data_IF_399179399988
#
_entry.id   IF_399179399988
#
_cell.length_a   1.000
_cell.length_b   1.000
_cell.length_c   1.000
_cell.angle_alpha   90.00
_cell.angle_beta   90.00
_cell.angle_gamma   90.00
#
_symmetry.space_group_name_H-M   'P 1'
#
loop_
_entity.id
_entity.type
_entity.pdbx_description
1 polymer ?
#
# COMPACT_ATOMS: atom_id res chain seq x y z
N UNK A 1 -47.52 -51.69 13.04
CA UNK A 1 -46.13 -51.81 12.53
C UNK A 1 -45.66 -50.61 11.21
N UNK A 2 -45.82 -49.38 12.00
CA UNK A 2 -45.64 -48.19 11.00
C UNK A 2 -44.32 -47.97 10.76
N UNK A 3 -43.98 -48.11 9.07
CA UNK A 3 -42.51 -47.73 8.94
C UNK A 3 -42.47 -46.27 8.35
N UNK A 4 -41.52 -45.74 10.00
CA UNK A 4 -40.87 -44.49 9.54
C UNK A 4 -40.08 -44.63 8.02
N UNK A 5 -39.89 -44.13 7.28
CA UNK A 5 -39.33 -43.97 6.17
C UNK A 5 -38.09 -43.11 6.42
N UNK A 6 -36.83 -43.48 5.81
CA UNK A 6 -35.79 -42.31 6.20
C UNK A 6 -35.47 -40.85 5.46
N UNK A 7 -35.29 -40.23 6.67
CA UNK A 7 -35.38 -39.02 6.30
C UNK A 7 -33.86 -38.53 6.06
N UNK A 8 -33.53 -38.60 4.54
CA UNK A 8 -32.50 -38.29 4.22
C UNK A 8 -31.80 -36.72 4.83
N UNK A 9 -30.85 -36.38 4.98
CA UNK A 9 -30.39 -35.42 5.47
C UNK A 9 -30.47 -34.19 4.19
N UNK A 10 -30.98 -33.11 4.59
CA UNK A 10 -30.91 -32.08 3.85
C UNK A 10 -29.57 -31.37 3.74
N UNK A 11 -28.94 -31.62 2.67
CA UNK A 11 -27.56 -31.01 1.97
C UNK A 11 -27.46 -29.58 2.76
N UNK A 12 -26.10 -29.00 3.93
CA UNK A 12 -26.13 -27.60 3.68
C UNK A 12 -26.19 -27.24 2.70
N UNK A 13 -27.30 -25.90 2.69
CA UNK A 13 -27.17 -25.02 1.47
C UNK A 13 -25.98 -24.20 1.11
N UNK A 14 -26.05 -24.58 -0.08
CA UNK A 14 -24.41 -24.13 -0.73
C UNK A 14 -25.30 -23.02 -0.49
N UNK A 15 -24.18 -22.08 0.07
CA UNK A 15 -24.10 -20.35 0.20
C UNK A 15 -23.81 -20.10 -1.42
N UNK A 16 -24.46 -19.11 -2.42
CA UNK A 16 -24.49 -18.40 -3.38
C UNK A 16 -22.78 -17.52 -3.34
N UNK A 17 -22.10 -18.06 -4.35
CA UNK A 17 -21.09 -17.64 -4.11
C UNK A 17 -20.65 -15.83 -4.12
N UNK A 18 -20.11 -15.83 -2.60
CA UNK A 18 -20.04 -14.43 -2.33
C UNK A 18 -20.08 -13.61 -3.35
N UNK A 19 -20.49 -12.35 -3.80
CA UNK A 19 -20.59 -11.15 -4.69
C UNK A 19 -19.01 -10.70 -4.46
N UNK A 20 -18.49 -10.46 -5.79
CA UNK A 20 -16.66 -9.87 -5.98
C UNK A 20 -16.62 -8.97 -4.75
N UNK A 21 -17.25 -8.18 -4.25
CA UNK A 21 -17.91 -7.17 -3.52
C UNK A 21 -17.64 -7.43 -1.99
N UNK A 22 -18.40 -8.57 -1.56
CA UNK A 22 -18.26 -8.82 -0.39
C UNK A 22 -16.52 -9.67 -0.11
N UNK A 23 -16.11 -9.95 -0.84
CA UNK A 23 -14.79 -10.36 -0.49
C UNK A 23 -13.83 -9.38 -0.13
N UNK A 24 -13.93 -8.02 -0.39
CA UNK A 24 -13.03 -6.84 0.17
C UNK A 24 -13.66 -6.87 1.37
N UNK A 25 -14.54 -6.78 1.60
CA UNK A 25 -14.97 -6.40 3.52
C UNK A 25 -14.01 -7.93 3.80
N UNK A 26 -14.69 -9.15 3.76
CA UNK A 26 -14.34 -10.31 4.11
C UNK A 26 -12.94 -10.43 4.21
N UNK A 27 -12.13 -9.75 3.47
CA UNK A 27 -10.45 -9.94 3.91
C UNK A 27 -10.00 -9.48 5.11
N UNK A 28 -10.77 -8.51 5.58
CA UNK A 28 -10.59 -7.95 7.26
C UNK A 28 -10.77 -9.39 8.62
N UNK A 29 -11.75 -9.74 7.84
CA UNK A 29 -12.17 -11.07 8.91
C UNK A 29 -11.88 -12.61 8.65
N UNK A 30 -11.58 -12.79 7.23
CA UNK A 30 -11.98 -14.22 6.97
C UNK A 30 -10.92 -14.11 5.61
N UNK A 31 -9.25 -13.64 5.92
CA UNK A 31 -8.85 -13.82 4.75
C UNK A 31 -8.29 -14.87 4.19
N UNK A 32 -7.80 -16.20 4.76
CA UNK A 32 -7.83 -17.04 4.19
C UNK A 32 -9.12 -18.36 3.52
N UNK A 33 -10.47 -17.45 3.54
CA UNK A 33 -11.18 -18.00 2.59
C UNK A 33 -11.49 -17.09 1.22
N UNK A 34 -11.28 -15.85 1.42
CA UNK A 34 -11.17 -14.99 0.47
C UNK A 34 -9.75 -15.14 -0.06
N UNK A 35 -9.03 -15.75 -0.09
CA UNK A 35 -7.80 -16.29 -0.61
C UNK A 35 -7.90 -17.64 -1.37
N UNK A 36 -8.65 -18.44 -1.20
CA UNK A 36 -9.01 -19.42 -1.50
C UNK A 36 -10.08 -19.41 -2.70
N UNK A 37 -10.73 -18.60 -2.49
CA UNK A 37 -11.93 -18.07 -3.58
C UNK A 37 -10.82 -17.40 -4.58
N UNK A 38 -10.11 -16.80 -4.46
CA UNK A 38 -9.42 -15.95 -5.54
C UNK A 38 -8.55 -16.48 -6.30
N UNK A 39 -7.95 -18.16 -5.83
CA UNK A 39 -7.44 -18.62 -6.18
C UNK A 39 -8.14 -19.54 -7.48
N UNK A 40 -9.70 -20.15 -7.46
CA UNK A 40 -10.52 -20.34 -7.93
C UNK A 40 -11.10 -19.65 -9.25
N UNK A 41 -11.53 -18.30 -8.62
CA UNK A 41 -12.29 -17.62 -9.72
C UNK A 41 -11.72 -16.02 -8.48
N UNK A 42 -10.71 -15.64 -9.64
CA UNK A 42 -10.00 -14.13 -9.25
C UNK A 42 -10.65 -13.07 -9.31
N UNK A 43 -10.72 -11.86 -8.66
CA UNK A 43 -11.78 -10.60 -8.64
C UNK A 43 -10.32 -9.44 -8.29
N UNK A 44 -10.25 -8.57 -9.33
CA UNK A 44 -8.88 -7.65 -8.83
C UNK A 44 -9.90 -6.17 -9.06
N UNK A 45 -10.81 -6.29 -9.95
CA UNK A 45 -11.28 -4.82 -9.96
C UNK A 45 -11.93 -4.65 -8.51
N UNK A 46 -12.68 -4.72 -7.88
CA UNK A 46 -13.22 -4.29 -6.99
C UNK A 46 -11.91 -3.56 -5.55
N UNK A 47 -11.01 -4.42 -5.56
CA UNK A 47 -10.18 -4.00 -4.51
C UNK A 47 -9.15 -3.11 -5.01
N UNK A 48 -8.88 -2.70 -6.64
CA UNK A 48 -8.71 -1.57 -7.24
C UNK A 48 -9.65 -0.80 -7.33
N UNK A 49 -10.57 -0.53 -7.53
CA UNK A 49 -11.87 0.38 -7.52
C UNK A 49 -11.26 1.02 -6.37
N UNK A 50 -11.73 0.38 -5.53
CA UNK A 50 -11.75 1.23 -3.67
C UNK A 50 -10.41 2.27 -3.51
N UNK A 51 -9.05 1.11 -3.79
CA UNK A 51 -7.90 1.63 -3.38
C UNK A 51 -7.77 3.29 -4.22
N UNK A 52 -8.01 3.11 -5.19
CA UNK A 52 -7.80 3.87 -6.30
C UNK A 52 -9.19 4.90 -5.56
N UNK A 53 -9.93 5.05 -5.36
CA UNK A 53 -11.64 6.17 -5.11
C UNK A 53 -10.78 6.35 -3.19
N UNK A 54 -10.17 5.71 -2.43
CA UNK A 54 -9.33 6.12 -1.44
C UNK A 54 -8.22 7.12 -1.94
N UNK A 55 -7.42 6.48 -3.03
CA UNK A 55 -6.00 7.58 -3.13
C UNK A 55 -6.51 9.06 -3.57
N UNK A 56 -7.64 8.95 -4.67
CA UNK A 56 -8.20 9.70 -4.99
C UNK A 56 -8.90 11.10 -4.14
N UNK A 57 -9.67 10.33 -3.45
CA UNK A 57 -10.45 10.88 -2.07
C UNK A 57 -9.36 12.07 -1.47
N UNK A 58 -8.34 10.77 -1.05
CA UNK A 58 -6.66 11.34 0.08
C UNK A 58 -6.12 12.74 -0.54
N UNK A 59 -6.03 12.71 -1.76
CA UNK A 59 -5.36 13.29 -2.80
C UNK A 59 -6.05 14.63 -2.73
N UNK A 60 -7.87 14.75 -2.75
CA UNK A 60 -8.52 16.39 -2.57
C UNK A 60 -8.54 16.60 -1.49
N UNK A 61 -8.00 15.88 -0.58
CA UNK A 61 -8.26 16.12 1.34
C UNK A 61 -6.93 16.67 1.49
N UNK A 62 -5.91 16.25 0.91
CA UNK A 62 -4.43 16.81 1.24
C UNK A 62 -3.99 17.74 0.23
N UNK A 63 -4.30 17.96 -1.04
CA UNK A 63 -3.82 18.91 -2.41
C UNK A 63 -4.12 20.27 -1.81
N UNK A 64 -4.91 20.76 -1.30
CA UNK A 64 -5.75 21.99 -1.32
C UNK A 64 -5.28 22.23 0.09
N UNK A 65 -4.62 21.92 1.32
CA UNK A 65 -3.58 22.18 2.25
C UNK A 65 -2.43 22.23 2.04
N UNK A 66 -1.42 21.28 1.17
CA UNK A 66 -0.31 21.42 1.12
C UNK A 66 0.23 22.87 0.91
N UNK A 67 0.77 23.16 1.66
CA UNK A 67 1.93 24.70 1.76
C UNK A 67 3.12 23.97 0.54
N UNK A 68 2.76 23.97 -1.05
CA UNK A 68 4.11 24.00 -1.78
C UNK A 68 5.32 25.09 -1.68
N UNK A 69 5.26 26.31 -1.51
CA UNK A 69 6.16 27.03 -1.21
C UNK A 69 7.11 26.91 0.17
N UNK A 70 6.00 26.75 0.99
CA UNK A 70 7.01 26.19 2.57
C UNK A 70 7.93 25.04 2.14
N UNK A 71 7.07 23.84 1.48
CA UNK A 71 7.95 22.20 0.93
C UNK A 71 9.06 22.57 0.22
N UNK A 72 9.03 23.54 -0.46
CA UNK A 72 10.59 23.88 -1.54
C UNK A 72 11.40 24.86 -0.66
N UNK A 73 10.72 25.70 0.12
CA UNK A 73 11.74 26.53 0.57
C UNK A 73 12.08 25.87 1.90
N UNK A 74 11.35 24.72 2.50
CA UNK A 74 12.56 23.87 3.68
C UNK A 74 13.31 22.78 2.80
N UNK A 75 12.86 22.50 1.78
CA UNK A 75 13.80 21.35 0.92
C UNK A 75 15.03 22.01 0.77
N UNK A 76 14.79 23.48 0.43
CA UNK A 76 16.34 23.64 -0.48
C UNK A 76 17.33 24.18 1.15
N UNK A 77 16.14 24.46 2.33
CA UNK A 77 17.37 25.19 3.33
C UNK A 77 17.34 23.85 4.23
N UNK A 78 17.36 22.38 3.45
CA UNK A 78 17.79 21.08 4.15
C UNK A 78 19.15 20.52 3.28
N UNK A 79 19.36 21.28 2.14
CA UNK A 79 20.34 21.22 1.16
C UNK A 79 21.28 22.23 1.18
N UNK A 80 21.68 21.55 2.70
CA UNK A 80 23.51 22.65 2.98
C UNK A 80 24.51 22.96 2.18
N UNK A 81 24.63 21.99 1.32
CA UNK A 81 25.85 22.08 0.28
C UNK A 81 25.98 22.91 -0.93
N UNK A 82 24.63 23.93 -1.03
CA UNK A 82 24.51 24.45 -2.35
C UNK A 82 24.85 26.22 -2.07
N UNK A 83 24.63 26.61 -3.55
CA UNK A 83 24.99 28.31 -3.27
C UNK A 83 23.18 28.65 -2.84
N UNK A 84 23.21 29.74 -1.67
CA UNK A 84 21.90 30.06 -1.57
C UNK A 84 21.04 30.82 -3.07
N UNK A 85 20.26 30.05 -3.34
CA UNK A 85 19.20 30.76 -4.30
C UNK A 85 19.00 31.93 -3.90
N UNK A 86 18.79 32.99 -4.77
CA UNK A 86 18.13 34.36 -5.07
C UNK A 86 16.71 33.95 -4.74
N UNK A 87 16.32 35.19 -4.46
CA UNK A 87 14.53 35.54 -4.65
C UNK A 87 14.04 34.84 -5.66
N UNK A 88 14.18 35.28 -6.59
CA UNK A 88 13.99 35.07 -8.02
C UNK A 88 13.78 34.12 -8.35
N UNK A 89 14.88 32.97 -8.21
CA UNK A 89 14.94 31.70 -8.58
C UNK A 89 14.09 30.84 -7.56
N UNK A 90 14.22 30.96 -6.32
CA UNK A 90 12.81 30.68 -5.30
C UNK A 90 11.61 30.55 -5.91
N UNK A 91 11.01 31.56 -6.23
CA UNK A 91 10.04 32.21 -7.05
C UNK A 91 10.13 31.28 -8.46
N UNK A 92 10.30 30.98 -8.88
CA UNK A 92 10.45 30.31 -9.96
C UNK A 92 10.18 28.73 -9.84
N UNK A 93 11.27 28.11 -8.86
CA UNK A 93 11.07 27.29 -8.35
C UNK A 93 9.83 26.55 -7.47
N UNK A 94 9.53 27.76 -7.19
CA UNK A 94 8.01 27.32 -6.17
C UNK A 94 6.57 27.36 -7.46
N UNK A 95 6.94 28.04 -8.73
CA UNK A 95 6.20 28.28 -9.67
C UNK A 95 5.98 27.10 -10.69
N UNK A 96 7.04 26.37 -11.38
CA UNK A 96 7.52 25.28 -11.12
C UNK A 96 7.13 23.64 -10.57
N UNK A 97 7.30 23.47 -9.28
CA UNK A 97 6.87 23.00 -8.51
C UNK A 97 5.16 22.79 -8.43
N UNK A 98 4.78 24.21 -8.47
CA UNK A 98 3.59 24.25 -8.18
C UNK A 98 2.54 23.71 -9.86
N UNK A 99 2.98 23.85 -11.21
CA UNK A 99 2.73 23.36 -11.87
C UNK A 99 2.93 22.04 -12.28
N UNK A 100 3.67 21.03 -11.56
CA UNK A 100 4.47 19.56 -11.45
C UNK A 100 3.29 18.56 -10.76
N UNK A 101 2.67 19.49 -9.47
CA UNK A 101 2.01 18.64 -8.55
C UNK A 101 1.04 19.31 -9.05
N UNK A 102 0.18 20.25 -10.31
CA UNK A 102 -0.76 20.00 -10.63
C UNK A 102 -0.84 18.79 -11.61
N UNK A 103 -0.15 18.37 -12.37
CA UNK A 103 0.08 17.66 -13.12
C UNK A 103 -0.01 16.47 -12.76
N UNK A 104 0.80 16.25 -11.47
CA UNK A 104 0.99 15.02 -10.57
C UNK A 104 -0.44 14.78 -10.22
N UNK A 105 -1.41 15.27 -9.85
CA UNK A 105 -2.67 15.42 -9.64
C UNK A 105 -3.09 14.78 -10.36
N UNK A 106 -3.43 14.79 -11.45
CA UNK A 106 -4.24 14.05 -12.38
C UNK A 106 -3.28 12.88 -13.14
N UNK A 107 -2.28 12.69 -12.83
CA UNK A 107 -1.65 11.40 -13.61
C UNK A 107 -1.64 10.45 -12.04
N UNK A 108 -2.17 10.35 -10.95
CA UNK A 108 -2.38 9.56 -9.76
C UNK A 108 -3.64 8.85 -9.93
N UNK A 109 -4.56 8.68 -10.53
CA UNK A 109 -5.64 7.53 -11.42
C UNK A 109 -4.79 6.55 -12.09
N UNK A 110 -3.98 7.15 -12.95
CA UNK A 110 -3.54 6.24 -13.92
C UNK A 110 -2.27 5.52 -13.18
N UNK A 111 -1.51 6.22 -12.18
CA UNK A 111 -0.39 5.67 -11.88
C UNK A 111 -0.75 4.83 -11.00
N UNK A 112 -1.50 4.73 -9.98
CA UNK A 112 -1.97 3.41 -8.83
C UNK A 112 -2.28 1.91 -10.02
N UNK A 113 -3.10 2.19 -10.74
CA UNK A 113 -3.08 0.99 -11.33
C UNK A 113 -1.50 -0.05 -12.05
N UNK A 114 -0.96 1.16 -12.56
CA UNK A 114 0.59 0.51 -13.02
C UNK A 114 1.03 0.19 -12.06
N UNK A 115 1.32 0.46 -11.00
CA UNK A 115 1.72 -0.11 -10.01
C UNK A 115 1.24 -0.90 -9.32
N UNK A 116 0.28 -1.13 -9.46
CA UNK A 116 -0.13 -2.57 -8.88
C UNK A 116 0.01 -3.62 -9.68
N UNK A 117 0.13 -3.27 -11.53
CA UNK A 117 0.14 -4.23 -12.00
C UNK A 117 1.84 -4.99 -11.81
N UNK A 118 3.02 -3.54 -11.53
CA UNK A 118 3.96 -4.01 -12.00
C UNK A 118 4.03 -4.26 -10.24
N UNK A 119 3.69 -4.28 -9.13
CA UNK A 119 3.46 -5.08 -7.97
C UNK A 119 3.13 -6.74 -7.80
N UNK A 120 2.07 -6.40 -8.77
CA UNK A 120 1.30 -7.79 -8.95
C UNK A 120 2.44 -8.41 -10.16
N UNK A 121 2.82 -8.49 -10.46
CA UNK A 121 4.26 -8.84 -11.82
C UNK A 121 5.53 -9.10 -10.99
N UNK A 122 6.08 -8.36 -10.11
CA UNK A 122 7.03 -8.53 -9.28
C UNK A 122 6.86 -10.20 -8.41
N UNK A 123 5.65 -9.92 -7.61
CA UNK A 123 5.37 -11.37 -6.61
C UNK A 123 4.99 -12.14 -7.74
N UNK A 124 4.60 -12.35 -8.95
CA UNK A 124 4.03 -12.89 -9.67
C UNK A 124 5.69 -13.99 -9.77
N UNK A 125 6.92 -13.36 -10.27
CA UNK A 125 7.74 -13.38 -10.94
C UNK A 125 8.66 -14.24 -9.76
N UNK A 126 8.63 -13.21 -8.35
CA UNK A 126 9.03 -14.29 -7.46
C UNK A 126 8.82 -15.56 -6.90
N UNK A 127 7.31 -15.60 -7.27
CA UNK A 127 6.65 -16.80 -6.49
C UNK A 127 6.81 -18.39 -8.17
N UNK A 128 7.31 -17.38 -9.12
CA UNK A 128 7.92 -18.55 -10.43
C UNK A 128 9.06 -19.00 -9.90
N UNK A 129 10.09 -18.01 -9.37
CA UNK A 129 11.48 -18.48 -8.80
C UNK A 129 11.44 -19.41 -8.04
N UNK A 130 10.44 -20.37 -7.31
CA UNK A 130 9.75 -20.88 -5.80
C UNK A 130 9.85 -22.18 -6.40
N UNK A 131 9.21 -21.82 -7.94
CA UNK A 131 8.89 -23.14 -8.72
C UNK A 131 6.84 -23.59 -8.58
N UNK A 132 6.62 -21.91 -7.84
CA UNK A 132 5.01 -22.32 -8.22
C UNK A 132 4.68 -22.54 -9.63
N UNK A 133 3.43 -22.92 -9.69
CA UNK A 133 2.56 -23.54 -10.59
C UNK A 133 1.49 -21.82 -11.04
N UNK A 134 1.50 -21.08 -9.93
CA UNK A 134 0.53 -19.38 -10.38
C UNK A 134 0.53 -19.22 -11.19
N UNK A 135 -0.83 -18.90 -11.42
CA UNK A 135 -1.03 -17.49 -12.60
C UNK A 135 -0.87 -16.33 -12.30
N UNK A 136 -1.09 -15.52 -13.54
CA UNK A 136 -0.98 -13.84 -12.88
C UNK A 136 -2.09 -13.18 -12.51
N UNK A 137 -3.05 -13.97 -12.68
CA UNK A 137 -4.54 -13.15 -12.78
C UNK A 137 -4.44 -13.47 -11.02
N UNK A 138 -4.77 -15.06 -10.14
CA UNK A 138 -4.87 -14.85 -9.09
C UNK A 138 -3.86 -14.34 -7.69
N UNK A 139 -2.35 -14.46 -8.31
CA UNK A 139 -1.76 -13.53 -7.69
C UNK A 139 -2.25 -12.30 -7.58
N UNK A 140 -2.22 -11.24 -8.93
CA UNK A 140 -2.11 -9.75 -8.90
C UNK A 140 -3.87 -9.39 -8.06
N UNK A 141 -4.80 -10.21 -8.25
CA UNK A 141 -6.22 -10.39 -7.34
C UNK A 141 -5.72 -10.60 -5.28
N UNK A 142 -4.98 -11.04 -5.66
CA UNK A 142 -4.39 -11.44 -3.79
C UNK A 142 -3.48 -10.22 -3.43
N UNK A 143 -2.91 -9.71 -4.03
CA UNK A 143 -1.89 -8.33 -4.25
C UNK A 143 -2.71 -7.07 -3.90
N UNK A 144 -3.91 -7.14 -4.35
CA UNK A 144 -4.77 -5.93 -4.34
C UNK A 144 -5.51 -5.91 -3.43
N UNK A 145 -6.10 -7.73 -2.80
CA UNK A 145 -6.77 -7.66 -1.87
C UNK A 145 -6.00 -7.36 -0.37
N UNK A 146 -5.18 -8.08 -0.16
CA UNK A 146 -3.79 -8.40 1.05
C UNK A 146 -3.67 -6.81 1.63
N UNK A 147 -3.85 -5.32 0.24
CA UNK A 147 -3.57 -4.46 0.32
C UNK A 147 -4.76 -3.34 0.66
N UNK A 148 -5.78 -3.83 0.52
CA UNK A 148 -6.91 -3.27 1.34
C UNK A 148 -6.88 -2.47 2.41
N UNK A 149 -6.63 -3.59 3.38
CA UNK A 149 -6.94 -2.97 4.93
C UNK A 149 -6.00 -2.24 5.67
N UNK A 150 -4.52 -2.40 4.27
CA UNK A 150 -3.56 -1.02 4.84
C UNK A 150 -4.20 -0.19 4.51
N UNK A 151 -4.62 -0.41 3.04
CA UNK A 151 -4.98 1.15 2.42
C UNK A 151 -6.16 2.07 2.77
N UNK A 152 -7.56 0.88 3.56
CA UNK A 152 -8.54 2.08 4.18
C UNK A 152 -7.51 2.31 5.37
N UNK A 153 -6.85 1.65 6.58
CA UNK A 153 -6.10 2.04 7.74
C UNK A 153 -5.13 3.25 7.96
N UNK A 154 -4.32 3.16 6.65
CA UNK A 154 -3.42 4.30 6.33
C UNK A 154 -4.41 5.74 5.90
N UNK A 155 -5.38 5.63 5.08
CA UNK A 155 -5.94 6.72 4.45
C UNK A 155 -6.94 7.40 5.93
N UNK A 156 -7.65 6.31 6.63
CA UNK A 156 -8.36 7.19 7.68
C UNK A 156 -7.72 7.90 9.12
N UNK A 157 -6.29 7.08 9.11
CA UNK A 157 -5.35 7.58 10.00
C UNK A 157 -4.78 9.33 9.76
N UNK A 158 -4.27 9.04 8.32
CA UNK A 158 -4.06 10.35 7.67
C UNK A 158 -5.26 11.43 7.64
N UNK A 159 -6.37 10.83 7.17
CA UNK A 159 -6.80 12.14 6.80
C UNK A 159 -7.93 12.73 8.46
N UNK A 160 -7.81 11.79 9.69
CA UNK A 160 -7.85 12.31 10.53
C UNK A 160 -6.74 13.31 11.41
N UNK A 161 -5.65 13.12 10.50
CA UNK A 161 -4.19 13.72 10.85
C UNK A 161 -4.43 15.34 10.36
N UNK A 162 -4.74 15.04 9.06
CA UNK A 162 -4.35 16.12 8.36
C UNK A 162 -5.80 17.08 8.06
N UNK A 163 -6.73 16.95 8.37
CA UNK A 163 -8.16 17.56 8.64
C UNK A 163 -8.38 18.49 10.16
N UNK A 164 -7.16 18.09 10.86
CA UNK A 164 -7.12 19.38 11.53
C UNK A 164 -6.24 20.50 11.47
N UNK A 165 -5.45 20.12 10.22
CA UNK A 165 -4.49 21.65 10.05
C UNK A 165 -5.12 22.10 8.62
N UNK A 166 -4.93 23.53 9.29
CA UNK A 166 -5.87 24.62 7.82
C UNK A 166 -4.23 24.36 6.57
N UNK A 167 -3.50 24.09 6.57
CA UNK A 167 -1.97 24.21 5.76
C UNK A 167 -0.91 23.00 6.89
N UNK A 168 0.26 22.54 5.93
CA UNK A 168 1.31 21.73 5.84
C UNK A 168 2.48 21.53 4.58
N UNK A 169 3.07 22.19 5.39
CA UNK A 169 4.57 20.97 4.16
C UNK A 169 4.39 19.67 4.08
N UNK A 170 5.29 18.79 3.17
CA UNK A 170 5.16 18.14 3.01
C UNK A 170 6.11 16.78 4.15
N UNK A 171 6.95 17.69 4.85
CA UNK A 171 7.81 17.63 5.74
C UNK A 171 6.72 16.98 7.13
N UNK A 172 6.07 18.28 7.38
CA UNK A 172 5.19 18.28 8.34
C UNK A 172 3.92 17.21 8.24
N UNK A 173 3.43 16.26 6.87
CA UNK A 173 2.73 15.60 6.95
C UNK A 173 3.22 14.29 6.80
N UNK A 174 4.60 14.14 6.74
CA UNK A 174 5.45 13.04 7.25
C UNK A 174 5.52 12.78 8.58
N UNK A 175 5.47 13.90 9.33
CA UNK A 175 4.83 13.87 10.81
C UNK A 175 4.63 13.72 11.51
N UNK A 176 3.13 14.00 10.80
CA UNK A 176 1.60 13.91 11.51
C UNK A 176 1.22 12.40 12.00
N UNK A 177 1.92 11.62 11.21
CA UNK A 177 1.04 10.31 11.55
C UNK A 177 2.64 9.18 11.72
N UNK A 178 1.85 9.03 13.21
CA UNK A 178 3.16 8.37 14.11
C UNK A 178 2.98 6.87 13.81
N UNK A 179 2.22 6.18 12.38
CA UNK A 179 2.20 4.34 12.30
C UNK A 179 3.39 3.60 12.47
N UNK A 180 4.86 3.89 12.12
CA UNK A 180 5.88 3.24 12.12
C UNK A 180 6.94 3.92 12.84
N UNK A 181 7.75 2.50 12.62
CA UNK A 181 8.77 2.80 13.89
C UNK A 181 9.79 3.75 13.75
N UNK A 182 9.68 4.45 12.45
CA UNK A 182 11.30 5.72 12.27
C UNK A 182 10.08 7.54 13.17
N UNK A 183 9.23 7.15 13.55
CA UNK A 183 8.45 8.45 14.08
C UNK A 183 8.35 8.04 15.55
N UNK A 184 9.10 7.23 16.17
CA UNK A 184 9.66 7.16 17.65
C UNK A 184 11.05 7.47 17.86
N UNK A 185 12.09 7.22 16.95
CA UNK A 185 13.10 7.91 16.81
C UNK A 185 13.79 8.94 17.65
N UNK A 186 14.46 8.95 17.92
CA UNK A 186 15.10 10.64 18.53
C UNK A 186 15.99 11.30 17.25
N UNK A 187 15.85 12.47 17.06
CA UNK A 187 16.65 12.78 15.64
C UNK A 187 17.99 12.47 15.34
N UNK A 188 18.67 12.62 16.60
CA UNK A 188 20.05 12.13 16.87
C UNK A 188 20.44 10.25 15.90
N UNK A 189 19.49 9.60 15.89
CA UNK A 189 19.75 8.55 14.44
C UNK A 189 20.00 9.05 13.17
N UNK A 190 20.93 8.21 12.23
CA UNK A 190 21.18 8.57 10.86
C UNK A 190 20.19 8.65 10.22
N UNK A 191 20.14 9.09 9.64
CA UNK A 191 18.88 9.12 8.71
C UNK A 191 18.69 7.95 7.84
N UNK A 192 19.90 7.22 7.22
CA UNK A 192 19.52 5.68 6.70
C UNK A 192 19.14 4.59 7.52
N UNK A 193 19.42 4.99 8.92
CA UNK A 193 18.54 4.04 9.42
C UNK A 193 17.13 4.48 10.34
N UNK A 194 16.71 5.57 9.99
CA UNK A 194 15.29 6.45 10.58
C UNK A 194 14.80 5.78 9.12
N UNK A 195 15.48 5.92 7.94
CA UNK A 195 14.42 5.25 6.72
C UNK A 195 13.95 4.12 7.17
N UNK A 196 15.49 3.22 7.70
CA UNK A 196 14.63 1.80 7.76
C UNK A 196 13.64 1.74 8.48
N UNK A 197 13.60 2.12 9.86
CA UNK A 197 12.70 2.17 10.72
C UNK A 197 11.35 2.86 10.17
N UNK A 198 10.91 3.63 9.76
CA UNK A 198 10.01 4.02 8.70
C UNK A 198 9.48 2.73 8.06
N UNK A 199 9.87 1.80 7.89
CA UNK A 199 9.81 0.99 6.77
C UNK A 199 8.52 -0.50 7.78
N UNK A 200 8.93 -0.02 8.83
CA UNK A 200 7.98 -0.83 9.71
C UNK A 200 7.39 -0.43 10.72
N UNK A 201 5.92 -0.16 10.13
CA UNK A 201 4.22 0.10 9.81
C UNK A 201 3.93 -0.86 10.43
N UNK A 202 2.80 -0.42 11.04
CA UNK A 202 0.96 -1.74 11.38
C UNK A 202 0.93 -1.68 10.00
N UNK A 203 0.64 -1.01 9.34
CA UNK A 203 -0.32 -1.53 8.30
C UNK A 203 0.46 -2.27 7.51
N UNK A 204 1.48 -2.23 7.13
CA UNK A 204 2.85 -2.53 6.14
C UNK A 204 3.18 -4.32 6.62
N UNK A 205 3.28 -4.63 8.09
CA UNK A 205 3.05 -5.62 8.88
C UNK A 205 1.71 -6.67 8.79
N UNK A 206 0.63 -5.83 8.78
CA UNK A 206 -0.66 -6.25 8.27
C UNK A 206 -0.76 -6.99 7.11
N UNK A 207 -0.69 -5.69 5.76
CA UNK A 207 -0.06 -6.81 4.64
C UNK A 207 0.33 -7.48 4.67
N UNK A 208 1.91 -7.67 5.13
CA UNK A 208 3.14 -8.79 4.81
C UNK A 208 2.08 -10.10 5.11
N UNK A 209 1.57 -10.20 6.44
CA UNK A 209 0.69 -10.98 6.75
C UNK A 209 -0.17 -11.80 5.91
N UNK A 210 -1.30 -10.62 5.47
CA UNK A 210 -2.05 -11.42 4.26
C UNK A 210 -1.92 -11.49 3.27
N UNK A 211 0.00 -10.67 2.34
CA UNK A 211 0.45 -11.58 1.35
C UNK A 211 0.72 -12.92 1.72
N UNK A 212 2.01 -13.25 2.74
CA UNK A 212 2.01 -14.34 2.88
C UNK A 212 1.36 -15.58 2.97
N UNK A 213 -0.12 -15.22 3.57
CA UNK A 213 -1.18 -15.97 3.46
C UNK A 213 -1.65 -16.23 2.33
N UNK A 214 -1.76 -15.06 1.42
CA UNK A 214 -2.46 -15.39 0.20
C UNK A 214 -1.51 -15.93 -1.21
N UNK A 215 -0.59 -15.28 -1.05
CA UNK A 215 0.46 -16.09 -1.92
C UNK A 215 1.04 -17.32 -1.65
N UNK A 216 0.76 -18.04 -0.37
CA UNK A 216 0.71 -19.31 0.05
C UNK A 216 -0.64 -20.35 -0.73
N UNK A 217 -1.36 -19.74 -0.47
CA UNK A 217 -2.52 -20.52 -0.97
C UNK A 217 -2.65 -20.31 -2.75
N UNK A 218 -2.58 -19.08 -2.82
CA UNK A 218 -2.49 -18.95 -4.90
C UNK A 218 -1.83 -19.61 -5.57
N UNK A 219 -0.02 -19.32 -4.92
CA UNK A 219 0.62 -19.92 -5.36
C UNK A 219 1.02 -21.37 -5.34
N UNK A 220 0.43 -22.01 -4.19
CA UNK A 220 0.32 -23.84 -4.29
C UNK A 220 1.58 -23.81 -3.33
N UNK A 221 2.59 -23.02 -2.65
CA UNK A 221 3.69 -23.24 -1.95
C UNK A 221 3.44 -23.13 -0.21
N UNK A 222 4.76 -23.63 -0.05
CA UNK A 222 4.51 -23.40 1.43
C UNK A 222 4.76 -21.64 1.98
N UNK A 223 4.19 -21.53 3.23
CA UNK A 223 3.98 -20.28 3.79
C UNK A 223 5.80 -20.08 3.84
N UNK A 224 6.63 -20.62 3.64
CA UNK A 224 7.99 -20.15 4.02
C UNK A 224 8.86 -19.50 3.00
N UNK A 225 8.09 -19.91 1.67
CA UNK A 225 8.39 -19.51 0.64
C UNK A 225 8.00 -18.19 0.08
N UNK A 226 6.54 -18.04 0.47
CA UNK A 226 5.82 -16.87 0.50
C UNK A 226 6.58 -16.28 0.76
N UNK A 227 6.69 -15.84 2.52
CA UNK A 227 7.56 -15.42 3.42
C UNK A 227 8.94 -14.48 2.66
N UNK A 228 9.48 -15.68 2.41
CA UNK A 228 11.16 -15.08 1.85
C UNK A 228 10.64 -14.23 0.33
N UNK A 229 9.92 -14.84 -0.62
CA UNK A 229 9.55 -13.81 -1.14
C UNK A 229 9.30 -12.58 -1.29
N UNK A 230 8.59 -12.48 -0.41
CA UNK A 230 8.01 -10.98 0.36
C UNK A 230 8.89 -10.38 0.91
N UNK A 231 10.04 -11.20 1.65
CA UNK A 231 11.52 -10.83 2.16
C UNK A 231 12.41 -9.88 1.87
N UNK A 232 12.58 -10.90 0.32
CA UNK A 232 13.37 -10.53 -0.92
C UNK A 232 13.00 -9.26 -1.54
N UNK A 233 11.59 -8.92 -1.61
CA UNK A 233 11.07 -8.11 -2.74
C UNK A 233 11.13 -6.34 -1.67
N UNK A 234 10.43 -6.85 -0.50
CA UNK A 234 10.80 -5.53 0.47
C UNK A 234 12.11 -5.18 0.85
N UNK A 235 13.25 -6.35 0.90
CA UNK A 235 14.50 -5.93 1.78
C UNK A 235 15.15 -5.36 0.44
N UNK A 236 14.77 -5.37 -1.18
CA UNK A 236 15.33 -4.88 -2.24
C UNK A 236 14.69 -3.38 -2.01
N UNK A 237 13.52 -3.55 -1.43
CA UNK A 237 12.73 -1.62 -1.71
C UNK A 237 13.94 -1.23 -0.21
N UNK A 238 13.71 -1.96 0.63
CA UNK A 238 14.74 -1.28 1.74
C UNK A 238 15.65 -0.89 1.82
N UNK A 239 16.77 -1.29 0.98
CA UNK A 239 17.89 -1.05 0.66
C UNK A 239 18.11 0.10 -0.49
N UNK A 240 17.06 -0.16 -1.37
CA UNK A 240 16.89 1.26 -2.27
C UNK A 240 16.92 2.75 -1.33
N UNK A 241 15.88 2.67 -0.20
CA UNK A 241 15.34 3.55 0.46
C UNK A 241 16.60 4.10 1.46
N UNK A 242 17.74 3.11 1.90
CA UNK A 242 18.35 3.27 2.29
C UNK A 242 19.66 4.25 1.75
N UNK A 243 19.99 3.34 0.59
CA UNK A 243 20.89 4.05 -0.48
C UNK A 243 20.62 5.21 -0.76
N UNK A 244 18.92 5.65 -0.75
CA UNK A 244 18.65 6.74 -1.65
C UNK A 244 18.92 8.02 -0.07
N UNK A 245 18.71 7.66 1.38
CA UNK A 245 19.25 8.42 2.31
C UNK A 245 20.53 8.90 2.57
N UNK A 246 21.32 8.02 1.73
CA UNK A 246 22.95 8.18 2.28
C UNK A 246 23.33 9.44 1.06
N UNK A 247 22.92 9.33 0.35
CA UNK A 247 22.70 10.09 -1.09
C UNK A 247 21.97 11.79 -0.48
N UNK A 248 21.38 11.94 0.15
CA UNK A 248 20.63 13.80 1.00
C UNK A 248 20.83 13.34 2.55
#
# INVERSE_FOLDING_TARGET
MSSEAPTTPIPPAQEAPDGALSRVLRVFTQPSAVFTELAASPTWLPPLVLILLLSVGMQLVVGPRLDMEGTIRQSLAERSSGPKMTDEQLDRAVEFGGKIAGVMRWLTPLAVPVMFLMLGGIYFLGLKATGSSAEFKPVFATVLHANVPAAVGSTVVMAAAVLKHASFTAQELEGMVKSNLGAFLPDSVPKPLAALAGIVDIFNIWQWVLLALGLSIVGKVSRGKAIAVIVVIWGVWALGKMGLAFLR
#
